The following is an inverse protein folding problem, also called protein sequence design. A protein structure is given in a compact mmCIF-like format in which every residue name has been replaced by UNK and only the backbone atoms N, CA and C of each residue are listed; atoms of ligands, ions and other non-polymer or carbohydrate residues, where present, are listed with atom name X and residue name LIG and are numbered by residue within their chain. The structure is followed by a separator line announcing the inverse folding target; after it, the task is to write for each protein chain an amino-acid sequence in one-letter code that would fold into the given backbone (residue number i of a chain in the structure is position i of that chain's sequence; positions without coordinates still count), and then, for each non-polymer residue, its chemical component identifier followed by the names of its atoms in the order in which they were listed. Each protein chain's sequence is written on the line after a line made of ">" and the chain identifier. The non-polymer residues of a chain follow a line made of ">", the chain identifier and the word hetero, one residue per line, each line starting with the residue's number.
data_IF_037643782208
#
_entry.id   IF_037643782208
#
_cell.length_a   1.000
_cell.length_b   1.000
_cell.length_c   1.000
_cell.angle_alpha   90.00
_cell.angle_beta   90.00
_cell.angle_gamma   90.00
#
_symmetry.space_group_name_H-M   'P 1'
#
loop_
_entity.id
_entity.type
_entity.pdbx_description
1 polymer ?
#
# COMPACT_ATOMS: atom_id res chain seq x y z
N UNK A 1 22.36 -9.12 4.24
CA UNK A 1 21.21 -9.30 4.42
C UNK A 1 20.62 -8.04 4.72
N UNK A 2 19.88 -6.96 3.39
CA UNK A 2 19.61 -5.78 3.84
C UNK A 2 17.63 -5.80 4.99
N UNK A 3 18.16 -4.99 5.72
CA UNK A 3 16.98 -5.24 7.07
C UNK A 3 16.45 -3.40 6.46
N UNK A 4 15.75 -3.48 5.46
CA UNK A 4 15.04 -2.51 5.08
C UNK A 4 13.67 -2.60 5.73
N UNK A 5 13.69 -1.88 6.93
CA UNK A 5 12.12 -2.01 7.59
C UNK A 5 10.98 -1.90 6.57
N UNK A 6 10.33 -3.08 6.69
CA UNK A 6 9.29 -2.96 5.45
C UNK A 6 8.24 -2.07 5.66
N UNK A 7 7.60 -0.98 4.66
CA UNK A 7 6.79 0.25 5.07
C UNK A 7 5.69 -0.07 5.88
N UNK A 8 5.34 0.66 6.98
CA UNK A 8 4.49 0.70 7.58
C UNK A 8 3.24 1.60 7.42
N UNK A 9 1.94 1.18 7.82
CA UNK A 9 0.31 1.37 7.47
C UNK A 9 0.47 2.60 8.17
N UNK A 10 0.02 4.07 7.79
CA UNK A 10 0.07 5.38 8.40
C UNK A 10 -1.28 5.62 8.94
N UNK A 11 -2.13 4.92 8.80
CA UNK A 11 -3.09 4.54 9.34
C UNK A 11 -3.21 3.80 10.83
N UNK A 12 -2.40 2.75 10.87
CA UNK A 12 -2.46 1.97 12.34
C UNK A 12 -1.45 1.58 12.58
N UNK A 13 0.22 1.79 11.93
CA UNK A 13 1.69 1.74 12.38
C UNK A 13 1.91 0.02 11.81
N UNK A 14 0.98 -0.71 11.82
CA UNK A 14 1.58 -1.97 11.17
C UNK A 14 2.15 -2.71 9.97
N UNK A 15 3.03 -3.47 10.28
CA UNK A 15 3.56 -3.62 9.13
C UNK A 15 3.03 -3.92 7.89
N UNK A 16 3.32 -3.60 6.50
CA UNK A 16 2.87 -3.87 5.30
C UNK A 16 2.59 -5.34 4.93
N UNK A 17 1.25 -5.70 4.65
CA UNK A 17 1.68 -7.34 4.22
C UNK A 17 1.95 -7.66 2.43
N UNK A 18 2.47 -8.25 2.13
CA UNK A 18 2.83 -9.18 0.73
C UNK A 18 1.90 -8.13 -0.15
N UNK A 19 2.01 -7.95 -1.55
CA UNK A 19 1.43 -6.92 -2.44
C UNK A 19 0.35 -8.15 -2.85
N UNK A 20 -1.48 -7.02 -2.90
CA UNK A 20 -2.17 -7.83 -3.93
C UNK A 20 -2.13 -8.21 -4.69
N UNK A 21 -1.24 -6.92 -5.75
CA UNK A 21 -1.20 -7.01 -6.90
C UNK A 21 0.16 -5.90 -7.25
N UNK A 22 1.09 -6.24 -7.96
CA UNK A 22 2.13 -5.36 -8.68
C UNK A 22 2.30 -5.11 -10.09
N UNK A 23 2.49 -4.14 -10.24
CA UNK A 23 2.05 -3.93 -12.19
C UNK A 23 3.21 -2.78 -12.40
N UNK A 24 4.11 -3.26 -13.62
CA UNK A 24 5.01 -2.25 -13.87
C UNK A 24 4.70 -0.85 -14.46
N UNK A 25 5.42 -0.17 -13.94
CA UNK A 25 5.17 1.25 -14.86
C UNK A 25 6.66 1.95 -15.37
N UNK A 26 6.76 2.87 -16.07
CA UNK A 26 7.93 3.84 -16.50
C UNK A 26 8.69 4.43 -15.29
N UNK A 27 8.19 4.96 -13.99
CA UNK A 27 8.98 4.92 -12.96
C UNK A 27 9.51 3.94 -12.00
N UNK A 28 8.63 2.55 -12.19
CA UNK A 28 9.07 1.30 -11.62
C UNK A 28 7.72 0.69 -11.68
N UNK A 29 7.80 -0.28 -10.60
CA UNK A 29 6.57 -1.29 -10.05
C UNK A 29 5.85 -0.73 -8.90
N UNK A 30 4.55 -0.18 -9.50
CA UNK A 30 3.29 0.05 -8.08
C UNK A 30 2.88 -1.07 -8.01
N UNK A 31 2.48 -1.25 -6.26
CA UNK A 31 2.33 -2.21 -5.65
C UNK A 31 0.71 -1.46 -4.66
N UNK A 32 0.04 -2.62 -5.39
CA UNK A 32 -1.18 -2.76 -4.47
C UNK A 32 -1.24 -3.23 -3.16
N UNK A 33 -1.12 -2.57 -1.67
CA UNK A 33 -1.29 -3.22 -0.70
C UNK A 33 -2.33 -3.05 0.00
N UNK A 34 -3.37 -4.04 0.68
CA UNK A 34 -4.38 -4.11 1.90
C UNK A 34 -3.74 -4.48 3.46
N UNK A 35 -3.79 -3.38 4.14
CA UNK A 35 -2.96 -3.69 5.41
C UNK A 35 -4.47 -4.02 6.14
N UNK A 36 -3.99 -4.91 7.38
CA UNK A 36 -4.74 -5.68 7.70
C UNK A 36 -6.18 -5.17 8.83
N UNK A 37 -6.06 -3.56 9.18
CA UNK A 37 -6.55 -2.44 8.95
C UNK A 37 -8.02 -2.42 8.22
N UNK A 38 -7.82 -2.86 6.92
CA UNK A 38 -8.54 -2.72 5.79
C UNK A 38 -8.39 -1.46 5.05
N UNK A 39 -7.11 -0.90 5.36
CA UNK A 39 -7.04 0.35 4.15
C UNK A 39 -6.25 -0.20 3.11
N UNK A 40 -6.49 0.35 2.05
CA UNK A 40 -5.43 0.23 0.75
C UNK A 40 -4.66 1.29 0.40
N UNK A 41 -3.73 0.53 0.27
CA UNK A 41 -2.07 1.64 0.24
C UNK A 41 -1.62 1.38 -1.32
N UNK A 42 -1.11 2.01 -2.00
CA UNK A 42 -0.44 2.23 -3.54
C UNK A 42 1.64 2.76 -3.06
N UNK A 43 2.01 1.69 -3.02
CA UNK A 43 3.41 1.45 -3.07
C UNK A 43 4.29 1.91 -4.35
N UNK A 44 5.60 2.39 -4.29
CA UNK A 44 6.44 2.89 -5.19
C UNK A 44 7.81 2.85 -5.14
N UNK A 45 8.57 2.23 -5.55
CA UNK A 45 10.20 2.30 -4.55
C UNK A 45 9.93 2.30 -3.44
N UNK A 46 9.14 1.11 -2.45
CA UNK A 46 8.98 0.72 -1.50
C UNK A 46 8.63 1.97 -0.89
N UNK A 47 8.56 3.09 -0.99
CA UNK A 47 7.34 4.33 -0.29
C UNK A 47 5.67 4.13 -0.32
N UNK A 48 5.64 4.29 0.25
CA UNK A 48 3.70 4.75 0.66
C UNK A 48 3.48 6.00 -0.35
N UNK A 49 3.00 5.99 -1.34
CA UNK A 49 2.35 7.25 -2.31
C UNK A 49 0.89 7.88 -2.32
N UNK A 50 0.36 7.17 -1.88
CA UNK A 50 -0.79 6.97 -1.69
C UNK A 50 -1.78 5.83 -0.96
N UNK A 51 -2.97 6.61 -0.78
CA UNK A 51 -3.95 5.57 0.12
C UNK A 51 -5.02 5.95 -0.48
N UNK A 52 -6.02 4.74 -0.38
CA UNK A 52 -7.77 5.10 -0.31
C UNK A 52 -8.18 6.22 0.76
N UNK A 53 -9.21 7.13 -0.16
CA UNK A 53 -9.86 7.77 0.83
C UNK A 53 -11.53 7.59 0.85
N UNK A 54 -11.86 8.32 1.66
CA UNK A 54 -13.23 7.94 1.51
C UNK A 54 -14.10 8.24 0.37
N UNK A 55 -15.02 7.39 0.25
CA UNK A 55 -15.57 7.31 -1.28
C UNK A 55 -17.06 7.81 -1.01
N UNK A 56 -17.81 8.51 -2.04
CA UNK A 56 -19.17 8.97 -1.74
C UNK A 56 -20.04 8.32 -2.38
N UNK A 57 -19.63 7.00 -2.97
CA UNK A 57 -20.20 6.21 -3.52
C UNK A 57 -20.66 5.04 -1.72
N UNK A 58 -21.84 5.00 -2.05
CA UNK A 58 -22.39 3.73 -0.96
C UNK A 58 -22.45 2.74 -1.41
N UNK A 59 -22.41 1.62 -0.89
CA UNK A 59 -22.62 -0.02 -1.46
C UNK A 59 -24.06 -0.24 -1.51
N UNK A 60 -24.95 -0.91 -2.81
CA UNK A 60 -26.07 -0.54 -2.91
C UNK A 60 -26.88 -1.60 -1.74
#
# INVERSE_FOLDING_TARGET
>A
MVTDNPPSCPACAWPLTPPASCHPSSEGAVRYVRCICGQWLVLQRDAVIGTAGPTAFAAP
#
